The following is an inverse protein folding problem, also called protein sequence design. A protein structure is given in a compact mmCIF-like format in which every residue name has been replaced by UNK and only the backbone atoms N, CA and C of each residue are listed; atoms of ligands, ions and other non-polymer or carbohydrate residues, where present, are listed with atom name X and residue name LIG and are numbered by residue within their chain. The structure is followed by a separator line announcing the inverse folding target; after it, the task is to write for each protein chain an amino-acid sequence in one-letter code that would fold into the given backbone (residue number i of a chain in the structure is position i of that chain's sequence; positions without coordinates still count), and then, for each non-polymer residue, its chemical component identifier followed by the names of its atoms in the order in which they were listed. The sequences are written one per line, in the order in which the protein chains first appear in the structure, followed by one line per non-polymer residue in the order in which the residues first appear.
data_IF_154394761386
#
_entry.id   IF_154394761386
#
_cell.length_a   1.000
_cell.length_b   1.000
_cell.length_c   1.000
_cell.angle_alpha   90.00
_cell.angle_beta   90.00
_cell.angle_gamma   90.00
#
_symmetry.space_group_name_H-M   'P 1'
#
loop_
_entity.id
_entity.type
_entity.pdbx_description
1 polymer ?
#
# COMPACT_ATOMS: atom_id res chain seq x y z
N UNK A 1 2.83 23.47 3.01
CA UNK A 1 3.43 22.79 4.20
C UNK A 1 4.23 23.36 4.94
N UNK A 2 4.26 23.67 6.53
CA UNK A 2 5.58 24.11 7.57
C UNK A 2 6.67 22.46 6.90
N UNK A 3 7.83 22.75 7.14
CA UNK A 3 8.88 21.95 7.32
C UNK A 3 8.76 20.68 8.60
N UNK A 4 7.92 21.27 9.49
CA UNK A 4 7.44 20.71 10.40
C UNK A 4 6.27 19.82 9.99
N UNK A 5 5.88 20.03 9.65
CA UNK A 5 4.40 19.43 9.03
C UNK A 5 4.33 18.11 7.64
N UNK A 6 5.21 18.62 7.10
CA UNK A 6 6.40 18.11 6.00
C UNK A 6 7.19 16.57 6.45
N UNK A 7 8.10 16.47 7.96
CA UNK A 7 8.54 15.81 8.31
C UNK A 7 7.66 14.81 9.06
N UNK A 8 6.61 15.00 9.27
CA UNK A 8 5.44 14.63 10.30
C UNK A 8 5.13 13.50 9.00
N UNK A 9 4.60 14.01 8.66
CA UNK A 9 4.07 13.19 7.32
C UNK A 9 4.76 11.99 6.63
N UNK A 10 5.72 12.61 6.42
CA UNK A 10 6.91 11.47 5.95
C UNK A 10 7.29 10.21 7.06
N UNK A 11 6.70 10.57 8.09
CA UNK A 11 7.31 9.94 8.94
C UNK A 11 5.80 8.66 9.90
N UNK A 12 4.56 9.12 9.48
CA UNK A 12 3.62 8.47 9.51
C UNK A 12 3.81 7.62 8.56
N UNK A 13 4.03 7.95 7.17
CA UNK A 13 4.21 7.57 5.92
C UNK A 13 5.16 6.25 5.93
N UNK A 14 6.31 6.66 6.58
CA UNK A 14 7.06 5.69 6.61
C UNK A 14 7.23 4.02 7.77
N UNK A 15 6.42 5.04 8.67
CA UNK A 15 5.46 3.78 9.98
C UNK A 15 4.98 2.64 9.36
N UNK A 16 3.87 3.51 8.64
CA UNK A 16 2.41 2.48 7.80
C UNK A 16 2.82 1.64 7.00
N UNK A 17 4.30 1.96 5.98
CA UNK A 17 5.08 1.91 5.12
C UNK A 17 5.78 0.29 5.94
N UNK A 18 6.21 0.38 6.93
CA UNK A 18 6.72 -0.69 7.55
C UNK A 18 5.75 -1.67 8.54
N UNK A 19 4.65 -1.84 8.66
CA UNK A 19 3.60 -2.29 8.65
C UNK A 19 3.28 -3.23 8.10
N UNK A 20 3.17 -2.69 6.53
CA UNK A 20 3.21 -3.51 5.53
C UNK A 20 3.58 -4.99 5.42
N UNK A 21 5.53 -4.12 5.48
CA UNK A 21 6.73 -4.64 5.07
C UNK A 21 6.53 -6.00 6.03
N UNK A 22 6.42 -5.54 7.40
CA UNK A 22 6.05 -6.76 8.68
C UNK A 22 4.92 -7.99 7.98
N UNK A 23 3.56 -7.44 7.78
CA UNK A 23 3.14 -8.42 7.42
C UNK A 23 3.98 -9.43 6.09
N UNK A 24 4.18 -8.53 5.26
CA UNK A 24 4.20 -9.59 4.25
C UNK A 24 5.63 -10.56 4.60
N UNK A 25 6.21 -10.19 5.43
CA UNK A 25 7.39 -11.13 6.06
C UNK A 25 6.85 -12.16 6.73
N UNK A 26 6.09 -11.64 7.61
CA UNK A 26 5.14 -13.22 8.25
C UNK A 26 4.22 -14.23 7.23
N UNK A 27 4.31 -13.80 6.00
CA UNK A 27 3.15 -14.71 4.91
C UNK A 27 4.20 -15.37 3.87
N UNK A 28 5.22 -14.69 4.35
CA UNK A 28 6.51 -15.22 3.18
C UNK A 28 7.32 -16.77 4.39
N UNK A 29 7.22 -16.19 5.81
CA UNK A 29 7.78 -17.19 6.84
C UNK A 29 6.61 -18.61 6.85
N UNK A 30 5.50 -18.02 6.34
CA UNK A 30 3.99 -19.23 6.43
C UNK A 30 4.21 -19.72 5.38
N UNK A 31 4.73 -19.64 4.30
CA UNK A 31 4.82 -19.94 2.90
C UNK A 31 3.64 -19.60 2.25
N UNK A 32 2.72 -18.10 2.46
CA UNK A 32 1.26 -18.08 2.16
C UNK A 32 2.17 -17.35 0.72
N UNK A 33 3.06 -16.52 0.63
CA UNK A 33 3.73 -15.79 -0.30
C UNK A 33 4.68 -16.01 -0.82
N UNK A 34 4.56 -16.90 -2.32
CA UNK A 34 5.71 -16.90 -3.10
C UNK A 34 6.90 -15.48 -3.27
N UNK A 35 7.64 -14.66 -2.64
CA UNK A 35 8.37 -13.79 -2.94
C UNK A 35 9.47 -14.10 -1.86
N UNK A 36 10.61 -12.99 -2.52
CA UNK A 36 11.60 -13.05 -1.72
C UNK A 36 11.85 -12.13 -0.82
N UNK A 37 12.45 -12.19 0.12
CA UNK A 37 12.13 -10.75 1.58
C UNK A 37 12.83 -9.52 1.05
N UNK A 38 13.54 -9.16 -0.24
CA UNK A 38 13.98 -8.45 -0.82
C UNK A 38 12.57 -7.72 -2.12
N UNK A 39 11.70 -8.61 -2.12
CA UNK A 39 10.54 -7.60 -2.28
C UNK A 39 9.08 -7.62 -1.81
N UNK A 40 9.41 -8.07 -0.23
CA UNK A 40 8.00 -7.57 0.26
C UNK A 40 8.51 -5.97 0.85
N UNK A 41 10.02 -5.26 0.58
CA UNK A 41 9.79 -4.07 1.40
C UNK A 41 9.30 -3.02 0.03
N UNK A 42 9.81 -3.63 -1.08
CA UNK A 42 9.29 -3.16 -2.66
C UNK A 42 7.54 -2.74 -2.58
N UNK A 43 7.04 -4.30 -2.24
CA UNK A 43 5.51 -4.43 -2.26
C UNK A 43 4.92 -3.73 -1.50
N UNK A 44 5.28 -3.65 -0.25
CA UNK A 44 4.42 -2.60 0.46
C UNK A 44 4.35 -1.35 0.63
N UNK A 45 5.58 -0.55 -0.24
CA UNK A 45 5.54 0.63 -0.94
C UNK A 45 4.54 0.94 -2.07
N UNK A 46 4.63 0.03 -2.78
CA UNK A 46 3.80 -0.11 -4.00
C UNK A 46 1.91 -0.74 -2.89
N UNK A 47 1.75 -0.89 -2.02
CA UNK A 47 0.63 -0.93 -1.20
C UNK A 47 0.69 0.27 -0.35
N UNK A 48 1.53 1.32 0.05
CA UNK A 48 1.14 2.78 0.68
C UNK A 48 0.81 3.42 -0.62
N UNK A 49 1.24 3.24 -1.48
CA UNK A 49 1.08 4.33 -3.29
C UNK A 49 -0.28 3.64 -3.35
N UNK A 50 -0.45 2.41 -3.92
CA UNK A 50 -2.25 2.41 -3.98
C UNK A 50 -3.17 3.13 -3.11
N UNK A 51 -2.62 3.03 -1.83
CA UNK A 51 -3.71 3.49 -0.79
C UNK A 51 -4.09 5.45 -1.28
N UNK A 52 -2.75 5.57 -1.21
CA UNK A 52 -2.55 7.15 -1.59
C UNK A 52 -3.13 7.57 -3.05
N UNK A 53 -3.24 7.01 -3.86
CA UNK A 53 -3.91 6.92 -5.34
C UNK A 53 -5.14 7.59 -5.21
N UNK A 54 -5.92 6.75 -4.39
CA UNK A 54 -7.55 7.28 -4.00
C UNK A 54 -7.50 9.01 -3.42
N UNK A 55 -6.36 9.02 -2.33
CA UNK A 55 -6.21 10.66 -2.40
C UNK A 55 -6.04 11.76 -3.82
N UNK A 56 -5.16 11.45 -4.11
CA UNK A 56 -5.02 12.37 -5.42
C UNK A 56 -5.57 11.80 -6.71
N UNK A 57 -6.81 10.70 -6.75
CA UNK A 57 -6.72 10.33 -8.29
C UNK A 57 -8.78 9.85 -7.75
N UNK A 58 -9.01 10.38 -6.52
CA UNK A 58 -10.45 10.23 -6.25
C UNK A 58 -11.13 11.04 -7.28
N UNK A 59 -11.09 11.80 -7.68
CA UNK A 59 -12.03 13.01 -9.19
C UNK A 59 -12.07 11.99 -10.05
N UNK A 60 -10.96 10.98 -10.69
CA UNK A 60 -11.39 10.13 -11.84
C UNK A 60 -11.79 8.76 -10.91
N UNK A 61 -11.47 8.38 -10.24
CA UNK A 61 -12.11 6.79 -9.56
C UNK A 61 -13.42 6.49 -8.99
N UNK A 62 -13.90 8.35 -8.66
CA UNK A 62 -14.97 8.12 -7.98
C UNK A 62 -15.61 8.12 -8.46
N UNK A 63 -16.07 8.35 -10.31
CA UNK A 63 -16.87 7.85 -11.58
C UNK A 63 -17.25 6.49 -11.26
N UNK A 64 -16.89 5.49 -11.04
CA UNK A 64 -16.70 4.40 -10.98
C UNK A 64 -16.46 3.27 -9.87
N UNK A 65 -15.91 4.01 -9.06
CA UNK A 65 -15.69 3.45 -7.66
C UNK A 65 -16.20 4.42 -6.30
N UNK A 66 -16.70 3.51 -5.02
CA UNK A 66 -17.05 4.18 -3.99
C UNK A 66 -15.33 3.56 -3.49
N UNK A 67 -15.03 3.80 -2.13
CA UNK A 67 -13.62 3.86 -1.59
C UNK A 67 -13.42 2.60 -0.87
N UNK A 68 -14.78 1.94 -0.67
CA UNK A 68 -15.00 0.17 -0.46
C UNK A 68 -14.92 -0.53 -1.52
N UNK A 69 -15.10 -0.17 -2.41
CA UNK A 69 -14.90 -0.79 -3.79
C UNK A 69 -13.57 -0.72 -4.16
N UNK A 70 -13.40 0.47 -4.10
CA UNK A 70 -11.65 0.61 -4.23
C UNK A 70 -10.33 -0.25 -3.78
N UNK A 71 -10.75 -0.02 -2.41
CA UNK A 71 -9.80 -1.11 -1.28
C UNK A 71 -10.17 -2.57 -1.88
N UNK A 72 -11.33 -2.70 -1.90
CA UNK A 72 -11.81 -4.44 -2.28
C UNK A 72 -10.83 -4.83 -3.58
N UNK A 73 -10.87 -3.55 -5.09
CA UNK A 73 -10.57 -3.81 -5.93
C UNK A 73 -8.57 -4.52 -5.97
N UNK A 74 -8.12 -2.98 -5.62
CA UNK A 74 -7.01 -3.09 -5.00
C UNK A 74 -6.41 -3.97 -4.27
N UNK A 75 -6.73 -4.44 -3.27
CA UNK A 75 -6.71 -5.84 -3.03
C UNK A 75 -6.65 -7.10 -3.34
N UNK A 76 -7.82 -6.85 -4.30
CA UNK A 76 -8.06 -8.64 -5.49
C UNK A 76 -6.29 -8.29 -6.10
N UNK A 77 -6.29 -6.91 -6.90
CA UNK A 77 -4.88 -6.85 -7.67
C UNK A 77 -3.95 -7.34 -7.13
N UNK A 78 -3.56 -6.56 -5.63
CA UNK A 78 -2.18 -6.97 -5.05
C UNK A 78 -2.29 -8.76 -5.28
N UNK A 79 -3.17 -9.38 -4.71
CA UNK A 79 -3.41 -10.61 -4.16
C UNK A 79 -2.97 -11.69 -4.98
N UNK A 80 -3.84 -11.10 -6.58
CA UNK A 80 -3.69 -11.75 -8.30
C UNK A 80 -2.17 -11.76 -8.79
N UNK A 81 -1.63 -10.36 -8.15
CA UNK A 81 0.17 -10.75 -8.85
C UNK A 81 -0.09 -9.28 -9.84
N UNK A 82 -1.09 -9.34 -10.28
CA UNK A 82 -1.14 -7.78 -11.53
C UNK A 82 -0.29 -6.27 -11.09
N UNK A 83 0.00 -6.45 -9.45
CA UNK A 83 1.08 -5.23 -9.40
C UNK A 83 1.52 -5.39 -8.44
#
# INVERSE_FOLDING_TARGET
LSKKTRKYSFAAEKELTSIFEDILKQCIKEGSVAITGKKAKLVAHNIMVTGQMWAFRRWALSENYSINTYIKSQTELILNGIL
#
